data_IF_079521982716
#
_entry.id   IF_079521982716
#
_cell.length_a   1.000
_cell.length_b   1.000
_cell.length_c   1.000
_cell.angle_alpha   90.00
_cell.angle_beta   90.00
_cell.angle_gamma   90.00
#
_symmetry.space_group_name_H-M   'P 1'
#
loop_
_entity.id
_entity.type
_entity.pdbx_description
1 polymer ?
#
# COMPACT_ATOMS: atom_id res chain seq x y z
N UNK A 1 -7.62 -2.32 -6.09
CA UNK A 1 -8.77 -0.79 -5.78
C UNK A 1 -9.20 -0.92 -4.44
N UNK A 2 -9.72 -1.75 -4.30
CA UNK A 2 -10.86 -2.15 -2.69
C UNK A 2 -9.51 -1.93 -1.93
N UNK A 3 -8.77 -2.53 -1.75
CA UNK A 3 -7.54 -2.26 -0.37
C UNK A 3 -7.50 -0.86 -0.47
N UNK A 4 -6.93 0.36 -1.29
CA UNK A 4 -6.74 1.69 -1.30
C UNK A 4 -8.29 2.53 -0.90
N UNK A 5 -9.14 2.27 -1.21
CA UNK A 5 -10.34 2.39 -1.37
C UNK A 5 -10.85 2.31 0.92
N UNK A 6 -10.68 1.01 1.48
CA UNK A 6 -10.68 0.83 2.60
C UNK A 6 -10.29 1.89 3.87
N UNK A 7 -9.27 2.08 3.29
CA UNK A 7 -8.34 2.94 4.37
C UNK A 7 -8.50 4.60 3.90
N UNK A 8 -9.44 5.38 3.07
CA UNK A 8 -9.45 6.24 2.10
C UNK A 8 -10.63 7.12 3.38
N UNK A 9 -10.67 8.34 3.13
CA UNK A 9 -12.14 8.41 3.62
C UNK A 9 -12.76 9.22 2.57
N UNK A 10 -14.18 8.85 2.13
CA UNK A 10 -14.52 9.34 1.14
C UNK A 10 -15.12 8.31 -0.11
N UNK A 11 -15.55 8.22 -0.98
CA UNK A 11 -15.85 7.41 -2.09
C UNK A 11 -13.89 7.02 -2.54
N UNK A 12 -13.25 6.27 -3.10
CA UNK A 12 -12.35 6.00 -4.16
C UNK A 12 -12.77 4.91 -4.90
N UNK A 13 -13.03 5.34 -6.50
CA UNK A 13 -12.94 4.34 -7.51
C UNK A 13 -12.12 4.22 -8.18
N UNK A 14 -10.64 4.69 -8.26
CA UNK A 14 -9.25 4.38 -8.82
C UNK A 14 -8.44 5.30 -8.10
N UNK A 15 -7.13 4.68 -8.57
CA UNK A 15 -5.64 5.16 -8.33
C UNK A 15 -5.37 5.71 -9.79
N UNK A 16 -5.07 6.89 -9.58
CA UNK A 16 -4.72 7.47 -11.26
C UNK A 16 -3.00 7.76 -10.72
N UNK A 17 -2.03 7.32 -11.95
CA UNK A 17 -1.47 8.40 -12.32
C UNK A 17 -1.53 9.59 -13.88
N UNK A 18 -1.33 10.62 -13.56
CA UNK A 18 -1.27 11.60 -14.81
C UNK A 18 -0.03 12.16 -15.15
N UNK A 19 0.28 12.55 -16.10
CA UNK A 19 1.13 13.29 -16.43
C UNK A 19 0.26 14.98 -16.69
N UNK A 20 1.30 15.80 -15.90
CA UNK A 20 0.97 17.22 -15.81
C UNK A 20 2.29 17.77 -15.97
N UNK A 21 2.36 19.36 -16.00
CA UNK A 21 3.43 20.47 -16.98
C UNK A 21 3.66 19.71 -17.61
N UNK A 22 3.09 20.31 -19.09
CA UNK A 22 3.19 19.18 -20.55
C UNK A 22 3.93 18.16 -20.47
N UNK A 23 3.73 16.99 -19.64
CA UNK A 23 4.03 15.53 -19.31
C UNK A 23 5.29 15.70 -18.90
N UNK A 24 6.40 17.00 -18.28
CA UNK A 24 7.50 16.49 -17.80
C UNK A 24 6.57 16.05 -16.34
N UNK A 25 5.68 15.73 -15.85
CA UNK A 25 5.98 15.63 -14.32
C UNK A 25 5.06 14.42 -13.92
N UNK A 26 4.56 13.76 -13.07
CA UNK A 26 3.43 12.75 -12.91
C UNK A 26 2.72 13.26 -11.17
N UNK A 27 1.69 13.35 -11.46
CA UNK A 27 1.36 13.03 -10.19
C UNK A 27 -0.26 11.95 -10.13
N UNK A 28 -0.36 11.41 -8.49
CA UNK A 28 -0.98 10.92 -8.36
C UNK A 28 -2.19 10.87 -7.63
N UNK A 29 -3.46 10.15 -8.14
CA UNK A 29 -4.49 11.38 -7.52
C UNK A 29 -5.47 9.61 -7.44
N UNK A 30 -6.26 10.21 -5.81
CA UNK A 30 -7.44 9.02 -6.01
C UNK A 30 -8.95 10.01 -6.78
N UNK A 31 -9.34 8.88 -7.52
CA UNK A 31 -10.54 9.72 -8.39
C UNK A 31 -11.91 9.05 -7.23
N UNK A 32 -12.40 10.11 -6.99
CA UNK A 32 -13.72 10.05 -5.97
C UNK A 32 -14.71 9.25 -6.69
N UNK A 33 -15.17 9.12 -8.18
CA UNK A 33 -16.23 8.23 -8.87
C UNK A 33 -17.51 9.85 -9.36
N UNK A 34 -17.51 11.11 -9.04
CA UNK A 34 -18.51 12.01 -8.70
C UNK A 34 -17.50 13.01 -10.25
N UNK A 35 -16.61 12.60 -10.61
CA UNK A 35 -15.88 13.77 -12.03
C UNK A 35 -14.77 14.00 -10.92
N UNK A 36 -14.59 14.54 -9.30
CA UNK A 36 -13.26 14.80 -8.95
C UNK A 36 -12.45 13.92 -8.61
N UNK A 37 -11.30 14.87 -8.33
CA UNK A 37 -9.87 14.06 -8.60
C UNK A 37 -9.80 14.23 -6.98
N UNK A 38 -8.67 13.50 -6.09
CA UNK A 38 -8.13 14.18 -4.91
C UNK A 38 -6.72 13.45 -4.91
N UNK A 39 -5.24 14.76 -5.40
CA UNK A 39 -4.10 14.18 -5.32
C UNK A 39 -3.62 14.01 -3.82
N UNK A 40 -2.54 12.63 -4.22
CA UNK A 40 -2.07 12.00 -3.05
C UNK A 40 -1.49 13.44 -1.89
N UNK A 41 -0.90 13.77 -2.67
CA UNK A 41 -0.19 15.45 -1.79
C UNK A 41 -1.16 15.79 -0.61
N UNK A 42 -2.25 16.14 -0.93
CA UNK A 42 -3.26 16.17 -0.44
C UNK A 42 -4.53 15.65 0.52
N UNK A 43 -4.01 14.05 0.98
CA UNK A 43 -4.35 13.30 1.93
C UNK A 43 -3.64 13.10 3.20
N UNK A 44 -4.34 13.39 4.30
CA UNK A 44 -3.73 13.29 5.47
C UNK A 44 -3.00 12.20 5.47
N UNK A 45 -1.88 11.91 6.55
CA UNK A 45 -0.82 11.45 6.85
C UNK A 45 -1.39 9.95 6.96
N UNK A 46 -2.11 9.48 7.69
CA UNK A 46 -3.09 8.64 7.94
C UNK A 46 -3.37 7.66 6.58
N UNK A 47 -4.15 8.25 6.37
CA UNK A 47 -4.42 8.12 4.53
C UNK A 47 -3.12 8.26 3.40
N UNK A 48 -2.33 8.45 3.46
CA UNK A 48 -1.23 8.70 2.60
C UNK A 48 -0.06 7.68 2.79
N UNK A 49 -0.12 7.49 4.58
CA UNK A 49 0.66 6.24 4.93
C UNK A 49 0.03 4.93 4.63
N UNK A 50 -1.58 4.60 4.68
CA UNK A 50 -1.93 3.78 4.48
C UNK A 50 -1.67 3.42 2.85
N UNK A 51 -2.31 4.25 2.29
CA UNK A 51 -2.26 4.07 0.81
C UNK A 51 -0.83 3.23 0.28
N UNK A 52 0.08 4.09 0.91
CA UNK A 52 1.17 4.01 0.51
C UNK A 52 1.90 2.39 0.50
N UNK A 53 1.71 1.93 1.59
CA UNK A 53 1.66 0.83 2.68
C UNK A 53 0.84 -0.88 1.80
N UNK A 54 -0.58 -0.08 1.47
CA UNK A 54 -1.33 -1.22 0.84
C UNK A 54 -0.85 -1.09 -0.64
N UNK A 55 -0.59 -0.03 -1.45
CA UNK A 55 0.25 -0.04 -2.79
C UNK A 55 1.41 -1.32 -2.66
N UNK A 56 2.58 -1.20 -1.61
CA UNK A 56 3.56 -2.28 -1.55
C UNK A 56 3.36 -3.67 -1.42
N UNK A 57 2.05 -4.12 -0.10
CA UNK A 57 1.56 -5.19 -0.22
C UNK A 57 0.84 -6.00 -1.04
N UNK A 58 0.49 -4.73 -2.56
CA UNK A 58 -0.51 -5.16 -3.59
C UNK A 58 0.60 -5.15 -4.48
N UNK A 59 2.43 -4.75 -4.62
CA UNK A 59 3.12 -5.33 -5.34
C UNK A 59 4.06 -6.48 -4.92
N UNK A 60 3.76 -7.62 -5.94
CA UNK A 60 4.23 -8.54 -5.44
C UNK A 60 6.04 -8.93 -6.45
N UNK A 61 6.66 -9.44 -5.98
CA UNK A 61 7.66 -9.60 -6.10
C UNK A 61 8.23 -9.25 -7.88
N UNK A 62 7.56 -9.60 -8.78
CA UNK A 62 8.10 -8.98 -10.09
C UNK A 62 7.20 -7.79 -10.57
N UNK A 63 6.86 -6.97 -9.80
CA UNK A 63 6.54 -5.71 -10.69
C UNK A 63 7.82 -4.67 -10.04
N UNK A 64 8.76 -4.74 -8.75
CA UNK A 64 9.80 -3.81 -8.86
C UNK A 64 10.70 -4.74 -9.58
N UNK A 65 11.75 -4.02 -10.49
CA UNK A 65 12.52 -4.64 -11.28
C UNK A 65 13.88 -4.63 -10.11
N UNK A 66 13.28 -5.87 -9.42
CA UNK A 66 14.44 -6.65 -8.33
C UNK A 66 15.66 -7.02 -9.42
N UNK A 67 16.48 -7.17 -9.41
CA UNK A 67 17.38 -7.93 -9.71
C UNK A 67 17.56 -9.18 -9.28
N UNK A 68 16.44 -10.55 -9.90
CA UNK A 68 16.09 -11.43 -9.15
C UNK A 68 17.50 -12.33 -9.49
N UNK A 69 17.71 -13.40 -8.55
CA UNK A 69 19.05 -13.94 -8.32
C UNK A 69 18.28 -14.58 -9.40
N UNK A 70 19.09 -14.89 -10.24
CA UNK A 70 18.79 -15.89 -11.72
C UNK A 70 18.64 -17.71 -11.84
N UNK A 71 19.12 -18.05 -10.18
CA UNK A 71 18.89 -19.18 -9.92
C UNK A 71 17.57 -19.63 -8.57
N UNK A 72 16.61 -18.66 -8.74
CA UNK A 72 15.73 -18.68 -8.14
C UNK A 72 14.88 -18.87 -8.62
N UNK A 73 13.72 -19.86 -8.58
CA UNK A 73 12.57 -20.06 -9.57
C UNK A 73 11.50 -18.65 -9.09
N UNK A 74 11.07 -18.13 -9.88
CA UNK A 74 10.12 -17.53 -9.32
C UNK A 74 8.98 -17.32 -8.73
N UNK A 75 7.82 -18.65 -8.46
CA UNK A 75 7.60 -19.06 -7.29
C UNK A 75 8.05 -19.16 -6.24
N UNK A 76 9.40 -19.12 -5.97
CA UNK A 76 10.24 -19.28 -4.66
C UNK A 76 10.55 -17.76 -4.25
N UNK A 77 10.19 -16.87 -4.98
CA UNK A 77 10.68 -15.02 -5.13
C UNK A 77 10.02 -14.95 -3.82
N UNK A 78 10.02 -14.18 -2.87
CA UNK A 78 8.89 -13.61 -2.18
C UNK A 78 9.88 -12.18 -1.25
N UNK A 79 8.82 -11.28 -1.55
CA UNK A 79 9.62 -9.74 -1.41
C UNK A 79 8.78 -9.73 -0.06
N UNK A 80 10.35 -9.33 0.60
CA UNK A 80 10.43 -9.10 2.05
C UNK A 80 9.95 -7.48 2.54
N UNK A 81 9.01 -7.51 3.48
CA UNK A 81 8.44 -5.78 3.25
C UNK A 81 8.78 -5.60 4.94
N UNK A 82 10.21 -4.53 5.01
CA UNK A 82 10.18 -4.09 6.50
C UNK A 82 9.83 -2.60 6.84
N UNK A 83 8.64 -2.56 7.69
CA UNK A 83 7.89 -1.63 7.64
C UNK A 83 8.44 -0.85 9.11
N UNK A 84 9.38 0.64 9.42
CA UNK A 84 9.42 1.22 10.45
C UNK A 84 8.20 1.92 10.63
N UNK A 85 7.84 1.80 11.99
CA UNK A 85 6.58 1.98 12.71
C UNK A 85 5.36 2.03 12.28
N UNK A 86 4.69 0.94 11.98
CA UNK A 86 3.61 0.46 10.94
C UNK A 86 2.51 0.93 10.96
N UNK A 87 2.25 1.06 12.82
CA UNK A 87 1.18 2.15 13.28
C UNK A 87 0.82 3.26 12.52
N UNK A 88 2.34 4.17 12.55
CA UNK A 88 2.49 5.57 12.75
C UNK A 88 0.84 6.21 12.09
N UNK A 89 0.46 7.11 12.67
CA UNK A 89 -0.54 7.92 12.15
C UNK A 89 -1.90 7.42 11.55
N UNK A 90 -1.70 6.21 11.79
CA UNK A 90 -3.25 5.17 11.35
C UNK A 90 -4.24 5.08 12.41
N UNK A 91 -4.96 5.44 11.54
CA UNK A 91 -6.58 5.10 12.79
C UNK A 91 -7.05 3.49 13.35
N UNK A 92 -7.42 3.11 14.20
CA UNK A 92 -7.82 2.20 14.34
C UNK A 92 -8.37 0.99 13.11
N UNK A 93 -9.46 1.80 12.38
CA UNK A 93 -10.05 1.31 11.09
C UNK A 93 -9.08 0.90 10.23
N UNK A 94 -7.98 1.74 9.94
CA UNK A 94 -7.16 1.58 8.91
C UNK A 94 -5.89 0.56 8.76
N UNK A 95 -5.95 0.23 10.25
CA UNK A 95 -4.27 -0.53 11.01
C UNK A 95 -5.68 -2.14 10.91
N UNK A 96 -6.61 -1.97 11.48
CA UNK A 96 -7.13 -3.53 11.23
C UNK A 96 -7.25 -4.04 9.61
N UNK A 97 -7.74 -2.73 8.30
CA UNK A 97 -7.88 -3.29 7.14
C UNK A 97 -6.01 -3.56 6.11
N UNK A 98 -5.39 -2.70 7.01
CA UNK A 98 -4.19 -3.17 5.97
C UNK A 98 -3.32 -4.55 7.06
N UNK A 99 -4.05 -4.74 8.07
CA UNK A 99 -2.96 -6.33 8.40
C UNK A 99 -4.02 -7.01 7.87
N UNK A 100 -5.41 -6.87 7.44
CA UNK A 100 -5.94 -8.01 6.79
C UNK A 100 -5.17 -7.94 5.75
N UNK A 101 -4.97 -7.31 4.58
CA UNK A 101 -4.50 -7.18 3.49
C UNK A 101 -3.33 -7.81 3.87
N UNK A 102 -2.19 -7.46 4.40
CA UNK A 102 -1.01 -8.05 4.71
C UNK A 102 -1.15 -9.55 4.76
N UNK A 103 -2.09 -10.09 5.45
CA UNK A 103 -2.51 -11.42 5.90
C UNK A 103 -2.60 -12.40 4.74
N UNK A 104 -3.62 -11.52 4.12
CA UNK A 104 -4.17 -12.39 2.46
C UNK A 104 -2.75 -12.22 1.69
N UNK A 105 -1.90 -11.09 1.72
CA UNK A 105 -0.79 -11.19 0.39
C UNK A 105 0.33 -12.11 0.73
N UNK A 106 0.33 -12.13 2.39
CA UNK A 106 0.97 -13.33 3.05
C UNK A 106 0.94 -14.98 2.90
N UNK A 107 -0.50 -15.40 2.69
CA UNK A 107 -0.98 -16.49 2.35
C UNK A 107 -0.45 -16.80 1.26
N UNK A 108 -0.97 -16.08 -0.03
CA UNK A 108 -0.28 -16.17 -0.99
C UNK A 108 1.09 -16.40 -1.10
N UNK A 109 1.79 -16.16 -0.47
CA UNK A 109 3.35 -16.70 -0.57
C UNK A 109 4.08 -15.49 -1.16
N UNK A 110 3.76 -14.57 -1.92
CA UNK A 110 4.65 -13.28 -2.60
C UNK A 110 5.25 -12.87 -1.54
N UNK A 111 5.06 -12.17 -0.40
CA UNK A 111 5.70 -11.46 0.06
C UNK A 111 5.89 -11.86 1.97
N UNK A 112 6.27 -11.52 2.96
CA UNK A 112 6.71 -11.56 3.65
C UNK A 112 6.91 -10.13 4.43
N UNK A 113 6.34 -9.90 5.74
CA UNK A 113 5.86 -8.69 5.93
C UNK A 113 6.53 -9.01 7.57
N UNK A 114 7.42 -7.58 7.91
CA UNK A 114 7.67 -7.18 9.31
C UNK A 114 7.28 -5.77 9.43
N UNK A 115 6.98 -6.04 10.46
CA UNK A 115 6.77 -4.35 10.88
C UNK A 115 6.90 -4.26 12.65
N UNK A 116 7.73 -2.95 12.88
CA UNK A 116 7.82 -1.81 14.34
C UNK A 116 6.55 -1.26 14.68
N UNK A 117 6.19 -1.85 15.62
CA UNK A 117 5.28 -0.94 16.39
C UNK A 117 5.33 -0.46 18.17
N UNK A 118 4.65 0.42 17.83
CA UNK A 118 4.92 1.63 19.04
C UNK A 118 3.65 0.81 20.03
N UNK A 119 2.77 -0.11 19.72
CA UNK A 119 1.40 0.12 20.07
C UNK A 119 1.24 -1.87 20.13
N UNK A 120 1.77 -2.17 21.71
CA UNK A 120 1.47 -3.56 22.06
C UNK A 120 0.39 -3.91 21.63
N UNK A 121 -1.49 -3.86 21.04
CA UNK A 121 -1.92 -4.32 20.65
C UNK A 121 -1.69 -5.29 19.13
N UNK A 122 -0.78 -4.62 18.61
CA UNK A 122 -0.43 -5.20 17.61
C UNK A 122 0.24 -6.70 17.72
N UNK A 123 0.99 -6.91 18.84
CA UNK A 123 1.33 -8.31 18.73
C UNK A 123 0.56 -9.32 19.01
N UNK A 124 -1.21 -8.52 19.38
CA UNK A 124 -1.92 -9.81 20.13
C UNK A 124 -2.56 -10.72 18.64
N UNK A 125 -2.21 -10.21 17.18
CA UNK A 125 -3.19 -10.31 16.24
C UNK A 125 -4.68 -9.89 16.10
#
# INVERSE_FOLDING_TARGET
MDAVRAGCAGPVTDLLAEPYDAGRLVRALLDRGDGRRTELRRLGDGELRYTALALVLLTGPGVLEVDAPGEVPAALQSLTVVADELDRALDPGQRGELLRLAARMCERGHIRLMGASSDVSWAAG
#
